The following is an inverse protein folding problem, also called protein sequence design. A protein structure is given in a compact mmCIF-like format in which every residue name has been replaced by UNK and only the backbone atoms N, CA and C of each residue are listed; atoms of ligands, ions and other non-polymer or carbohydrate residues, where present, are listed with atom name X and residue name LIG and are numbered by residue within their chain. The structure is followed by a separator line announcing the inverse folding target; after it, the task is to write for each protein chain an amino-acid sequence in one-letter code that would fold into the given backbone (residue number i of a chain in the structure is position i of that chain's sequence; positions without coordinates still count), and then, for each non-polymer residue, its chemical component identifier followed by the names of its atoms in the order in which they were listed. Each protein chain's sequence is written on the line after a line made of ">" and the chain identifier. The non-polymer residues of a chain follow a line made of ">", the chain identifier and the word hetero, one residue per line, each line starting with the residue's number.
data_IF_376258032914
#
_entry.id   IF_376258032914
#
_cell.length_a   1.000
_cell.length_b   1.000
_cell.length_c   1.000
_cell.angle_alpha   90.00
_cell.angle_beta   90.00
_cell.angle_gamma   90.00
#
_symmetry.space_group_name_H-M   'P 1'
#
loop_
_entity.id
_entity.type
_entity.pdbx_description
1 polymer ?
#
# COMPACT_ATOMS: atom_id res chain seq x y z
N UNK A 1 23.57 -10.99 -60.69
CA UNK A 1 23.29 -9.78 -59.65
C UNK A 1 22.48 -10.16 -58.41
N UNK A 2 22.67 -10.24 -57.28
CA UNK A 2 22.78 -10.69 -55.99
C UNK A 2 21.75 -9.78 -55.20
N UNK A 3 20.08 -9.88 -55.18
CA UNK A 3 19.64 -8.69 -54.40
C UNK A 3 19.17 -9.15 -53.59
N UNK A 4 19.89 -9.17 -52.29
CA UNK A 4 19.63 -8.56 -51.05
C UNK A 4 18.27 -9.11 -50.28
N UNK A 5 18.61 -10.11 -49.95
CA UNK A 5 17.13 -10.76 -48.56
C UNK A 5 16.51 -10.06 -47.46
N UNK A 6 15.27 -9.62 -47.84
CA UNK A 6 14.75 -8.49 -46.73
C UNK A 6 14.69 -9.04 -45.85
N UNK A 7 15.90 -9.23 -44.45
CA UNK A 7 15.86 -9.03 -43.42
C UNK A 7 14.91 -8.06 -42.72
N UNK A 8 14.47 -8.05 -41.91
CA UNK A 8 13.40 -6.80 -40.78
C UNK A 8 12.61 -7.86 -40.43
N UNK A 9 12.32 -8.43 -39.52
CA UNK A 9 12.62 -8.06 -37.95
C UNK A 9 11.29 -7.52 -37.16
N UNK A 10 10.77 -8.49 -37.09
CA UNK A 10 9.30 -8.61 -35.84
C UNK A 10 10.28 -8.32 -34.76
N UNK A 11 10.24 -6.71 -34.02
CA UNK A 11 9.86 -6.70 -32.79
C UNK A 11 8.81 -6.20 -32.32
N UNK A 12 8.06 -7.13 -31.67
CA UNK A 12 6.95 -7.22 -30.58
C UNK A 12 7.79 -7.41 -29.06
N UNK A 13 7.63 -5.61 -28.76
CA UNK A 13 7.85 -5.20 -27.65
C UNK A 13 6.52 -5.91 -27.02
N UNK A 14 6.90 -7.05 -26.50
CA UNK A 14 5.75 -7.42 -24.91
C UNK A 14 6.97 -6.44 -23.82
N UNK A 15 6.27 -5.68 -23.59
CA UNK A 15 6.36 -5.42 -22.44
C UNK A 15 6.01 -5.81 -21.33
N UNK A 16 6.43 -7.13 -20.48
CA UNK A 16 5.31 -7.53 -19.52
C UNK A 16 5.91 -6.53 -18.33
N UNK A 17 4.61 -5.72 -18.54
CA UNK A 17 4.58 -5.37 -16.98
C UNK A 17 4.66 -6.53 -15.89
N UNK A 18 5.50 -5.71 -14.97
CA UNK A 18 6.27 -5.97 -13.45
C UNK A 18 4.75 -6.88 -12.72
N UNK A 19 5.02 -7.80 -12.16
CA UNK A 19 3.90 -8.31 -11.45
C UNK A 19 3.58 -7.63 -10.16
N UNK A 20 3.03 -6.25 -10.00
CA UNK A 20 2.62 -5.77 -9.07
C UNK A 20 1.37 -6.34 -7.99
N UNK A 21 0.80 -7.41 -8.65
CA UNK A 21 -0.94 -7.65 -8.09
C UNK A 21 -0.68 -8.66 -6.79
N UNK A 22 0.43 -9.42 -6.62
CA UNK A 22 -0.01 -10.41 -5.62
C UNK A 22 0.38 -10.11 -3.95
N UNK A 23 1.74 -8.85 -4.02
CA UNK A 23 1.78 -8.26 -2.98
C UNK A 23 1.22 -7.17 -1.80
N UNK A 24 0.64 -6.60 -2.92
CA UNK A 24 -0.11 -5.47 -2.12
C UNK A 24 -1.70 -6.10 -1.82
N UNK A 25 -2.48 -6.98 -2.18
CA UNK A 25 -3.42 -7.73 -2.18
C UNK A 25 -3.52 -8.65 -1.07
N UNK A 26 -2.35 -8.90 -0.53
CA UNK A 26 -2.13 -9.94 0.59
C UNK A 26 -1.75 -8.67 1.90
N UNK A 27 -1.61 -7.69 1.71
CA UNK A 27 -0.73 -6.74 2.74
C UNK A 27 -2.34 -6.07 2.78
N UNK A 28 -3.48 -5.24 1.79
CA UNK A 28 -4.67 -4.77 1.83
C UNK A 28 -5.56 -5.63 2.75
N UNK A 29 -5.91 -7.00 2.74
CA UNK A 29 -6.14 -8.09 3.31
C UNK A 29 -5.87 -8.08 4.85
N UNK A 30 -4.16 -8.19 4.91
CA UNK A 30 -3.57 -8.02 6.50
C UNK A 30 -4.25 -7.04 6.91
N UNK A 31 -4.18 -5.40 6.70
CA UNK A 31 -4.63 -4.39 7.62
C UNK A 31 -6.06 -4.31 7.75
N UNK A 32 -6.98 -5.03 6.54
CA UNK A 32 -8.48 -5.23 6.90
C UNK A 32 -8.49 -5.96 8.42
N UNK A 33 -7.69 -6.99 8.35
CA UNK A 33 -7.77 -8.32 9.61
C UNK A 33 -7.85 -7.40 11.12
N UNK A 34 -6.55 -6.85 10.85
CA UNK A 34 -5.51 -5.92 11.95
C UNK A 34 -6.79 -5.05 12.29
N UNK A 35 -6.97 -3.78 11.11
CA UNK A 35 -8.31 -3.11 11.53
C UNK A 35 -9.52 -3.66 12.37
N UNK A 36 -10.02 -4.58 11.73
CA UNK A 36 -11.42 -5.40 12.11
C UNK A 36 -10.66 -5.98 13.97
N UNK A 37 -9.95 -6.43 14.27
CA UNK A 37 -9.49 -7.13 15.62
C UNK A 37 -9.49 -5.40 16.42
N UNK A 38 -8.77 -4.34 15.70
CA UNK A 38 -8.89 -3.25 16.86
C UNK A 38 -10.05 -2.80 17.00
N UNK A 39 -10.72 -2.91 16.36
CA UNK A 39 -12.06 -1.88 15.86
C UNK A 39 -13.02 -2.99 17.25
N UNK A 40 -13.05 -4.26 17.35
CA UNK A 40 -13.76 -5.08 18.29
C UNK A 40 -13.73 -4.54 19.58
N UNK A 41 -12.47 -4.54 19.69
CA UNK A 41 -11.64 -4.57 21.16
C UNK A 41 -11.74 -2.86 21.82
N UNK A 42 -12.43 -1.49 20.85
CA UNK A 42 -12.16 -0.37 21.37
C UNK A 42 -13.84 -0.25 21.59
N UNK A 43 -13.99 0.60 23.08
CA UNK A 43 -15.28 0.60 23.36
C UNK A 43 -16.25 1.92 22.06
N UNK A 44 -17.32 1.68 22.35
CA UNK A 44 -18.38 2.78 21.25
C UNK A 44 -17.55 4.11 20.97
N UNK A 45 -17.58 5.04 21.76
CA UNK A 45 -16.48 6.20 21.44
C UNK A 45 -15.11 5.94 20.58
N UNK A 46 -14.15 5.11 21.21
CA UNK A 46 -13.00 4.72 20.46
C UNK A 46 -13.73 3.99 18.83
N UNK A 47 -14.49 3.39 18.87
CA UNK A 47 -15.03 3.05 17.08
C UNK A 47 -15.08 3.49 16.15
N UNK A 48 -15.97 4.75 16.54
CA UNK A 48 -16.14 5.76 15.90
C UNK A 48 -15.58 6.63 15.65
N UNK A 49 -13.76 7.18 16.49
CA UNK A 49 -12.54 7.86 16.24
C UNK A 49 -11.82 7.00 15.34
N UNK A 50 -11.68 5.42 15.87
CA UNK A 50 -10.75 4.75 14.92
C UNK A 50 -11.39 4.80 12.94
N UNK A 51 -12.79 4.42 12.85
CA UNK A 51 -13.15 4.74 11.60
C UNK A 51 -12.99 6.13 10.91
N UNK A 52 -12.94 6.57 11.61
CA UNK A 52 -12.89 7.96 11.14
C UNK A 52 -10.93 8.16 10.87
N UNK A 53 -10.10 7.98 11.84
CA UNK A 53 -9.07 7.39 11.40
C UNK A 53 -8.56 6.80 10.04
N UNK A 54 -9.52 5.86 10.17
CA UNK A 54 -8.74 5.25 8.96
C UNK A 54 -9.41 5.54 7.82
N UNK A 55 -10.75 6.24 7.69
CA UNK A 55 -10.88 6.81 6.18
C UNK A 55 -9.87 7.92 6.01
N UNK A 56 -9.53 8.90 7.03
CA UNK A 56 -8.76 9.81 7.05
C UNK A 56 -6.95 8.68 6.45
N UNK A 57 -6.81 7.97 6.85
CA UNK A 57 -5.63 7.36 6.37
C UNK A 57 -5.71 6.88 4.82
N UNK A 58 -6.66 6.62 4.37
CA UNK A 58 -6.81 6.13 3.41
C UNK A 58 -7.00 7.02 2.11
N UNK A 59 -7.32 8.37 2.84
CA UNK A 59 -7.16 9.74 2.16
C UNK A 59 -6.29 9.99 2.03
N UNK A 60 -5.21 10.39 2.72
CA UNK A 60 -3.29 10.69 3.24
C UNK A 60 -3.11 9.50 2.40
N UNK A 61 -3.19 8.57 2.38
CA UNK A 61 -2.36 7.37 1.43
C UNK A 61 -2.68 7.48 0.00
N UNK A 62 -3.76 8.18 -0.54
CA UNK A 62 -3.85 8.31 -1.73
C UNK A 62 -3.20 9.56 -2.66
N UNK A 63 -3.61 10.34 -1.67
CA UNK A 63 -2.60 12.03 -1.81
C UNK A 63 -1.30 12.32 -1.54
N UNK A 64 -1.07 11.51 -0.76
CA UNK A 64 0.61 11.20 -1.01
C UNK A 64 1.30 10.38 -1.95
N UNK A 65 0.55 9.13 -2.23
CA UNK A 65 0.94 8.38 -3.40
C UNK A 65 1.25 9.14 -5.08
N UNK A 66 -0.16 10.21 -5.31
CA UNK A 66 -0.35 10.90 -6.44
C UNK A 66 0.43 12.02 -6.35
N UNK A 67 0.85 12.31 -5.01
CA UNK A 67 1.79 13.82 -5.10
C UNK A 67 3.22 13.20 -5.66
N UNK A 68 3.36 12.11 -4.75
CA UNK A 68 5.00 11.73 -5.13
C UNK A 68 5.14 11.15 -6.47
N UNK A 69 4.23 10.93 -7.35
CA UNK A 69 4.67 10.30 -8.40
C UNK A 69 4.17 12.00 -9.40
N UNK A 70 3.66 13.11 -9.07
CA UNK A 70 3.08 14.04 -9.42
C UNK A 70 4.96 15.19 -10.07
N UNK A 71 5.27 14.79 -8.64
CA UNK A 71 6.23 15.64 -8.19
C UNK A 71 7.94 14.86 -8.94
N UNK A 72 7.89 13.33 -8.61
CA UNK A 72 9.05 12.72 -8.67
C UNK A 72 8.46 11.44 -9.70
N UNK A 73 8.05 11.37 -10.66
CA UNK A 73 7.34 10.82 -11.77
C UNK A 73 8.72 9.06 -12.49
N UNK A 74 9.76 10.11 -12.26
CA UNK A 74 10.82 8.90 -12.95
C UNK A 74 11.26 8.00 -11.71
N UNK A 75 11.12 8.29 -10.36
CA UNK A 75 11.30 7.89 -9.60
C UNK A 75 10.85 7.25 -8.54
N UNK A 76 9.08 7.47 -8.80
CA UNK A 76 8.15 6.89 -8.00
C UNK A 76 7.24 5.80 -8.81
N UNK A 77 6.61 4.73 -8.18
CA UNK A 77 5.88 4.57 -8.76
C UNK A 77 4.73 4.19 -7.73
N UNK A 78 3.61 4.30 -7.82
CA UNK A 78 2.05 4.70 -7.31
C UNK A 78 1.94 2.98 -6.48
N UNK A 79 2.74 2.23 -7.03
CA UNK A 79 2.25 0.57 -6.56
C UNK A 79 2.86 0.71 -5.28
N UNK A 80 4.72 1.09 -5.48
CA UNK A 80 5.61 1.14 -4.52
C UNK A 80 5.16 1.82 -3.41
N UNK A 81 4.66 3.17 -3.47
CA UNK A 81 4.16 4.19 -2.80
C UNK A 81 3.24 3.27 -1.82
N UNK A 82 2.34 2.76 -2.42
CA UNK A 82 0.98 2.05 -1.74
C UNK A 82 1.59 1.28 -0.80
N UNK A 83 2.41 0.39 -1.33
CA UNK A 83 3.02 -0.64 -0.58
C UNK A 83 4.38 -0.51 0.76
N UNK A 84 4.92 0.54 0.45
CA UNK A 84 5.60 1.49 1.39
C UNK A 84 4.52 1.68 2.87
N UNK A 85 3.51 2.25 2.34
CA UNK A 85 2.42 2.97 3.19
C UNK A 85 1.54 2.03 4.03
N UNK A 86 1.25 0.89 3.21
CA UNK A 86 0.95 -0.27 3.80
C UNK A 86 1.88 -1.10 4.54
N UNK A 87 3.06 -1.19 4.75
CA UNK A 87 3.71 -1.57 5.30
C UNK A 87 3.85 -1.30 7.01
N UNK A 88 4.20 0.40 6.62
CA UNK A 88 3.87 1.28 8.02
C UNK A 88 2.80 1.20 8.78
N UNK A 89 1.75 1.15 7.65
CA UNK A 89 0.25 0.91 8.38
C UNK A 89 0.08 -0.09 9.46
N UNK A 90 0.44 -1.25 8.96
CA UNK A 90 0.68 -2.47 9.33
C UNK A 90 1.43 -2.25 10.67
N UNK A 91 2.38 -2.25 11.10
CA UNK A 91 3.17 -1.60 12.25
C UNK A 91 2.49 -0.83 13.36
N UNK A 92 1.77 0.18 12.77
CA UNK A 92 0.88 1.22 13.81
C UNK A 92 -0.19 0.15 14.30
N UNK A 93 -0.64 -0.31 13.34
CA UNK A 93 -2.08 -1.49 13.86
C UNK A 93 -1.53 -2.45 14.66
N UNK A 94 -0.57 -2.93 14.19
CA UNK A 94 -0.02 -3.91 15.16
C UNK A 94 0.61 -3.61 16.66
N UNK A 95 1.32 -2.31 17.06
CA UNK A 95 1.21 -1.60 18.22
C UNK A 95 0.10 -0.87 18.76
N UNK A 96 -0.41 -0.52 17.49
CA UNK A 96 -1.98 -0.24 19.05
C UNK A 96 -2.50 -1.31 19.37
N UNK A 97 -2.80 -2.92 18.56
CA UNK A 97 -3.35 -3.82 19.64
C UNK A 97 -2.52 -4.29 20.35
N UNK A 98 -1.15 -4.04 20.77
CA UNK A 98 -0.33 -3.97 22.09
C UNK A 98 -0.86 -3.96 22.77
N UNK A 99 -1.52 -2.16 22.72
CA UNK A 99 -1.44 -1.32 23.32
C UNK A 99 -2.84 -1.50 24.45
N UNK A 100 -3.86 -2.03 23.25
CA UNK A 100 -5.31 -2.59 23.53
C UNK A 100 -5.32 -3.73 24.39
N UNK A 101 -4.07 -4.82 24.12
CA UNK A 101 -3.79 -5.82 25.11
C UNK A 101 -3.10 -5.47 26.53
N UNK A 102 -3.12 -4.52 27.18
CA UNK A 102 -2.41 -3.82 28.08
C UNK A 102 -1.03 -3.86 28.25
N UNK A 103 -0.56 -4.26 26.57
CA UNK A 103 1.51 -4.22 27.21
C UNK A 103 1.99 -3.04 27.22
N UNK A 104 2.94 -2.44 27.45
CA UNK A 104 2.70 -0.96 27.93
C UNK A 104 3.61 -0.54 26.49
N UNK A 105 2.50 0.57 25.76
CA UNK A 105 3.56 1.64 24.68
C UNK A 105 3.97 2.22 25.97
N UNK A 106 5.30 2.86 25.18
CA UNK A 106 6.19 3.55 25.70
C UNK A 106 5.31 5.52 25.13
N UNK A 107 4.37 5.43 25.94
CA UNK A 107 3.56 7.18 26.23
C UNK A 107 4.46 8.13 27.55
N UNK A 108 5.61 8.29 27.09
CA UNK A 108 6.52 8.98 28.18
C UNK A 108 5.08 10.46 28.04
#
# INVERSE_FOLDING_TARGET
>A
MIGIIGRSGLIALLMTIPAASHSDVVLSAQIRRLEDTLLSGLPANGQNRFREAQSAWVTYKNAECRQRYLNYPAMTEIEECNSELDQERMKYLRLQLRWLHGLPGKVK
#
